data_IF_518478282466
#
_entry.id   IF_518478282466
#
_cell.length_a   1.000
_cell.length_b   1.000
_cell.length_c   1.000
_cell.angle_alpha   90.00
_cell.angle_beta   90.00
_cell.angle_gamma   90.00
#
_symmetry.space_group_name_H-M   'P 1'
#
loop_
_entity.id
_entity.type
_entity.pdbx_description
1 polymer ?
#
# COMPACT_ATOMS: atom_id res chain seq x y z
N UNK A 1 -55.12 0.87 -26.61
CA UNK A 1 -53.93 0.43 -27.70
C UNK A 1 -53.28 1.16 -26.52
N UNK A 2 -53.20 2.04 -25.58
CA UNK A 2 -51.95 2.80 -24.97
C UNK A 2 -51.16 1.86 -24.41
N UNK A 3 -51.25 1.51 -23.18
CA UNK A 3 -50.70 0.37 -21.98
C UNK A 3 -49.33 -0.46 -22.96
N UNK A 4 -49.53 -0.47 -24.39
CA UNK A 4 -48.68 -1.42 -25.36
C UNK A 4 -47.43 -0.56 -24.99
N UNK A 5 -47.45 0.48 -25.47
CA UNK A 5 -46.11 1.57 -26.63
C UNK A 5 -45.53 1.85 -24.85
N UNK A 6 -45.94 1.65 -23.61
CA UNK A 6 -45.19 1.96 -22.50
C UNK A 6 -44.27 0.90 -21.71
N UNK A 7 -44.64 -0.55 -22.20
CA UNK A 7 -43.77 -1.74 -21.99
C UNK A 7 -42.66 -1.75 -23.23
N UNK A 8 -42.99 -1.08 -24.49
CA UNK A 8 -42.07 -1.53 -25.43
C UNK A 8 -40.65 -0.31 -24.56
N UNK A 9 -40.93 0.62 -24.56
CA UNK A 9 -40.27 1.86 -23.80
C UNK A 9 -39.55 1.24 -23.04
N UNK A 10 -40.16 1.11 -21.69
CA UNK A 10 -39.37 0.03 -20.84
C UNK A 10 -38.03 -1.00 -20.94
N UNK A 11 -38.62 -1.76 -21.84
CA UNK A 11 -37.84 -2.72 -22.48
C UNK A 11 -36.38 -1.88 -23.07
N UNK A 12 -36.42 -1.39 -23.69
CA UNK A 12 -35.60 -0.21 -24.55
C UNK A 12 -34.56 0.61 -23.43
N UNK A 13 -34.97 0.95 -22.42
CA UNK A 13 -34.08 1.34 -21.36
C UNK A 13 -33.70 0.69 -20.40
N UNK A 14 -34.11 -0.60 -19.96
CA UNK A 14 -33.54 -1.40 -19.86
C UNK A 14 -32.30 -2.28 -19.94
N UNK A 15 -32.28 -2.55 -21.65
CA UNK A 15 -31.03 -2.62 -22.55
C UNK A 15 -30.37 -1.62 -22.53
N UNK A 16 -30.68 -0.34 -22.60
CA UNK A 16 -29.47 0.33 -22.28
C UNK A 16 -28.91 0.95 -21.38
N UNK A 17 -29.52 0.21 -20.16
CA UNK A 17 -29.20 0.32 -18.62
C UNK A 17 -28.23 -0.84 -18.51
N UNK A 18 -29.04 -2.32 -19.00
CA UNK A 18 -27.69 -3.25 -18.86
C UNK A 18 -26.36 -3.22 -19.67
N UNK A 19 -26.03 -2.22 -20.61
CA UNK A 19 -25.28 -1.83 -21.66
C UNK A 19 -24.42 -0.86 -20.65
N UNK A 20 -24.61 -0.13 -19.96
CA UNK A 20 -23.76 0.98 -19.53
C UNK A 20 -23.80 1.08 -17.84
N UNK A 21 -24.32 0.37 -17.31
CA UNK A 21 -23.97 -0.31 -15.44
C UNK A 21 -23.04 -1.22 -15.58
N UNK A 22 -22.30 -2.00 -16.34
CA UNK A 22 -21.00 -2.65 -15.74
C UNK A 22 -20.16 -1.37 -15.99
N UNK A 23 -19.71 -0.64 -17.18
CA UNK A 23 -19.01 0.38 -17.39
C UNK A 23 -18.72 1.21 -16.12
N UNK A 24 -20.47 1.72 -15.79
CA UNK A 24 -19.95 2.66 -14.88
C UNK A 24 -19.70 1.87 -13.61
N UNK A 25 -20.12 0.98 -13.14
CA UNK A 25 -19.65 -0.43 -12.30
C UNK A 25 -18.00 -0.39 -11.64
N UNK A 26 -17.19 -0.46 -13.23
CA UNK A 26 -15.93 -0.47 -12.92
C UNK A 26 -15.62 0.97 -12.80
N UNK A 27 -16.27 1.74 -13.16
CA UNK A 27 -15.49 3.63 -13.09
C UNK A 27 -15.92 3.19 -11.73
N UNK A 28 -16.53 3.03 -10.86
CA UNK A 28 -16.74 3.61 -9.12
C UNK A 28 -15.88 2.53 -8.34
N UNK A 29 -15.78 1.47 -8.67
CA UNK A 29 -15.05 0.14 -8.37
C UNK A 29 -13.58 0.55 -8.03
N UNK A 30 -13.48 1.40 -9.72
CA UNK A 30 -12.17 1.80 -9.66
C UNK A 30 -11.71 2.51 -8.93
N UNK A 31 -12.35 4.05 -8.62
CA UNK A 31 -12.26 4.77 -7.80
C UNK A 31 -12.04 4.47 -6.83
N UNK A 32 -12.79 3.93 -5.88
CA UNK A 32 -12.64 3.14 -4.64
C UNK A 32 -11.80 2.19 -4.13
N UNK A 33 -10.87 1.73 -5.40
CA UNK A 33 -9.72 1.29 -5.10
C UNK A 33 -8.78 2.17 -5.08
N UNK A 34 -8.52 2.99 -6.26
CA UNK A 34 -7.70 3.92 -6.25
C UNK A 34 -7.67 5.14 -4.75
N UNK A 35 -8.49 5.26 -4.80
CA UNK A 35 -8.65 5.70 -2.87
C UNK A 35 -7.98 4.95 -1.81
N UNK A 36 -7.84 3.76 -1.66
CA UNK A 36 -7.51 2.79 -0.74
C UNK A 36 -6.08 2.77 -1.13
N UNK A 37 -5.53 2.54 -1.97
CA UNK A 37 -3.84 2.63 -2.83
C UNK A 37 -3.44 4.21 -1.98
N UNK A 38 -4.00 5.02 -2.14
CA UNK A 38 -3.59 6.16 -2.00
C UNK A 38 -3.71 6.79 -0.24
N UNK A 39 -4.57 5.97 0.54
CA UNK A 39 -4.29 6.00 2.01
C UNK A 39 -2.93 5.18 1.85
N UNK A 40 -2.74 3.71 1.54
CA UNK A 40 -1.74 3.30 1.66
C UNK A 40 -0.46 3.90 1.19
N UNK A 41 -0.62 4.50 0.34
CA UNK A 41 0.73 5.41 -0.47
C UNK A 41 1.11 6.85 1.27
N UNK A 42 0.03 7.52 1.70
CA UNK A 42 0.14 7.93 2.73
C UNK A 42 0.94 7.18 3.88
N UNK A 43 0.50 6.39 4.28
CA UNK A 43 0.73 5.60 5.22
C UNK A 43 2.36 4.99 5.35
N UNK A 44 2.54 4.51 4.22
CA UNK A 44 4.06 3.84 3.79
C UNK A 44 4.66 5.70 3.76
N UNK A 45 4.58 6.51 3.56
CA UNK A 45 5.31 7.94 3.27
C UNK A 45 5.17 8.34 5.11
N UNK A 46 4.41 8.02 5.61
CA UNK A 46 4.67 8.35 7.49
C UNK A 46 5.28 7.86 7.56
N UNK A 47 5.33 6.22 7.65
CA UNK A 47 6.09 5.09 8.52
C UNK A 47 7.84 5.03 7.37
N UNK A 48 7.55 5.68 6.61
CA UNK A 48 9.01 5.71 6.21
C UNK A 48 10.09 6.90 6.88
N UNK A 49 9.69 8.33 7.06
CA UNK A 49 9.97 8.96 7.46
C UNK A 49 9.97 8.83 9.26
N UNK A 50 8.78 8.67 9.80
CA UNK A 50 8.95 7.73 10.88
C UNK A 50 10.60 7.25 11.36
N UNK A 51 10.55 6.32 10.61
CA UNK A 51 11.35 5.48 10.99
C UNK A 51 13.03 5.68 10.68
N UNK A 52 13.35 6.31 9.61
CA UNK A 52 14.14 7.49 9.62
C UNK A 52 15.01 8.28 10.56
N UNK A 53 13.98 8.76 10.98
CA UNK A 53 13.85 9.83 12.28
C UNK A 53 14.58 8.89 13.16
N UNK A 54 13.85 7.82 13.69
CA UNK A 54 14.49 6.33 14.61
C UNK A 54 15.68 6.11 14.08
N UNK A 55 15.61 5.94 13.38
CA UNK A 55 17.03 5.51 12.64
C UNK A 55 18.13 6.54 12.85
N UNK A 56 18.12 7.41 12.44
CA UNK A 56 19.18 8.91 12.80
C UNK A 56 19.59 8.64 14.04
N UNK A 57 18.72 8.76 15.30
CA UNK A 57 19.03 8.54 16.53
C UNK A 57 19.28 7.45 17.32
N UNK A 58 19.52 6.75 16.58
CA UNK A 58 19.96 5.07 17.12
C UNK A 58 18.86 4.59 18.03
N UNK A 59 17.11 4.86 17.94
CA UNK A 59 16.72 4.46 18.74
C UNK A 59 16.05 3.62 18.21
N UNK A 60 15.92 2.62 19.32
CA UNK A 60 14.40 1.62 19.02
C UNK A 60 13.31 1.05 19.78
N UNK A 61 12.29 1.87 19.58
CA UNK A 61 10.82 1.99 20.89
C UNK A 61 10.10 0.86 20.89
N UNK A 62 10.56 -0.41 20.03
CA UNK A 62 10.01 -1.73 20.05
C UNK A 62 10.72 -2.54 21.46
N UNK A 63 9.60 -3.40 21.92
CA UNK A 63 9.51 -4.09 23.18
C UNK A 63 11.24 -5.26 22.82
N UNK A 64 12.04 -5.54 23.92
CA UNK A 64 12.81 -6.23 23.73
C UNK A 64 12.68 -7.34 22.97
N UNK A 65 13.35 -7.91 21.40
CA UNK A 65 13.55 -8.49 20.80
C UNK A 65 13.13 -8.43 19.05
N UNK A 66 12.29 -7.18 19.20
CA UNK A 66 11.38 -6.31 18.39
C UNK A 66 12.18 -5.35 17.63
N UNK A 67 12.49 -5.72 16.02
CA UNK A 67 13.50 -5.16 15.37
C UNK A 67 12.89 -3.41 14.81
N UNK A 68 13.71 -2.65 14.72
CA UNK A 68 12.98 -1.26 14.13
C UNK A 68 12.25 -1.41 12.82
N UNK A 69 12.46 -2.05 12.28
CA UNK A 69 11.64 -2.72 10.76
C UNK A 69 10.51 -3.49 11.44
N UNK A 70 10.02 -4.28 12.17
CA UNK A 70 9.13 -4.94 12.54
C UNK A 70 8.33 -3.68 13.59
N UNK A 71 8.88 -2.99 14.31
CA UNK A 71 8.57 -1.89 15.38
C UNK A 71 7.36 -1.07 14.16
N UNK A 72 8.25 -0.45 13.44
CA UNK A 72 7.83 0.85 12.20
C UNK A 72 6.41 0.20 11.54
N UNK A 73 6.68 -1.67 10.99
CA UNK A 73 5.68 -2.28 10.57
C UNK A 73 4.16 -2.31 10.94
N UNK A 74 4.44 -2.53 12.18
CA UNK A 74 3.04 -2.48 13.22
C UNK A 74 2.92 -1.27 13.63
N UNK A 75 3.05 -0.16 13.37
CA UNK A 75 2.32 1.24 13.21
C UNK A 75 1.77 1.76 12.06
N UNK A 76 1.70 0.97 11.00
CA UNK A 76 1.19 0.47 10.51
C UNK A 76 -0.65 0.97 10.53
N UNK A 77 -1.09 2.21 10.03
CA UNK A 77 -2.71 2.52 10.09
C UNK A 77 -3.96 1.13 10.10
N UNK A 78 -3.71 0.33 9.22
CA UNK A 78 -4.32 -1.14 8.65
C UNK A 78 -4.05 -1.91 9.23
N UNK A 79 -4.79 -2.68 9.53
CA UNK A 79 -4.13 -4.36 9.84
C UNK A 79 -4.49 -4.87 8.61
N UNK A 80 -4.69 -4.96 7.86
CA UNK A 80 -4.11 -5.69 6.22
C UNK A 80 -2.44 -4.72 6.15
N UNK A 81 -2.19 -3.71 6.29
CA UNK A 81 -0.56 -3.53 6.06
C UNK A 81 0.46 -4.06 7.01
N UNK A 82 -0.21 -4.28 8.14
CA UNK A 82 0.24 -4.88 9.59
C UNK A 82 0.65 -6.34 9.00
N UNK A 83 -0.11 -6.98 9.06
CA UNK A 83 -0.58 -8.62 8.71
C UNK A 83 -0.67 -9.34 7.35
N UNK A 84 -0.73 -8.13 6.19
CA UNK A 84 -1.14 -8.85 4.95
C UNK A 84 -2.78 -9.73 5.09
N UNK A 85 -2.82 -10.72 3.59
CA UNK A 85 -3.61 -11.77 4.57
C UNK A 85 -4.53 -11.78 3.20
N UNK A 86 -5.06 -10.24 3.04
CA UNK A 86 -6.57 -9.50 2.24
C UNK A 86 -6.05 -10.14 0.66
N UNK A 87 -6.97 -10.41 -0.02
CA UNK A 87 -6.79 -10.13 -1.91
C UNK A 87 -6.25 -9.15 -2.13
N UNK A 88 -6.57 -7.78 -1.76
CA UNK A 88 -5.77 -6.41 -2.49
C UNK A 88 -4.60 -6.64 -1.74
N UNK A 89 -3.72 -6.75 -0.55
CA UNK A 89 -2.85 -6.99 0.07
C UNK A 89 -2.47 -8.22 0.49
N UNK A 90 -1.92 -8.76 -0.05
CA UNK A 90 -2.18 -10.50 -0.16
C UNK A 90 -0.63 -10.58 1.11
N UNK A 91 0.65 -9.14 1.38
CA UNK A 91 1.39 -9.61 2.06
C UNK A 91 1.54 -8.59 3.22
N UNK A 92 2.18 -8.56 4.25
CA UNK A 92 2.21 -7.22 5.04
C UNK A 92 3.25 -6.08 4.32
N UNK A 93 3.28 -5.15 4.91
CA UNK A 93 4.07 -4.04 4.72
C UNK A 93 5.61 -4.58 5.12
N UNK A 94 6.73 -4.37 3.64
CA UNK A 94 7.96 -4.67 3.88
C UNK A 94 8.57 -3.32 4.40
N UNK A 95 9.31 -3.28 5.87
CA UNK A 95 10.00 -2.36 6.07
C UNK A 95 11.49 -2.37 6.16
N UNK A 96 12.46 -1.59 4.64
CA UNK A 96 13.40 -1.83 4.62
C UNK A 96 14.88 -0.72 4.88
N UNK A 97 15.79 -0.79 5.85
CA UNK A 97 16.16 0.09 6.23
C UNK A 97 17.87 -0.22 5.87
N UNK A 98 18.68 0.57 4.96
CA UNK A 98 19.64 0.57 3.88
C UNK A 98 20.56 1.78 4.49
N UNK A 99 22.20 1.30 3.95
CA UNK A 99 22.70 2.60 3.73
C UNK A 99 23.38 2.69 2.81
N UNK A 100 23.01 3.63 1.67
CA UNK A 100 22.98 3.93 0.62
C UNK A 100 24.58 4.41 0.13
N UNK A 101 25.21 4.72 1.31
CA UNK A 101 26.66 4.90 0.88
C UNK A 101 27.45 3.67 1.63
N UNK A 102 27.43 2.84 1.25
CA UNK A 102 27.74 1.26 2.19
C UNK A 102 28.14 1.60 3.30
N UNK A 103 28.28 2.89 4.17
CA UNK A 103 29.07 2.87 5.42
C UNK A 103 27.73 3.50 6.44
N UNK A 104 28.15 2.54 7.83
CA UNK A 104 27.13 3.06 8.59
C UNK A 104 27.44 4.13 9.64
N UNK A 105 28.39 5.02 9.65
CA UNK A 105 29.41 5.91 10.27
C UNK A 105 28.40 7.01 10.57
N UNK A 106 28.42 8.01 11.69
CA UNK A 106 27.78 9.07 11.36
C UNK A 106 28.08 10.22 10.60
N UNK A 107 27.03 10.84 10.21
CA UNK A 107 27.08 11.85 8.91
C UNK A 107 26.43 10.87 7.38
N UNK A 108 26.98 9.81 7.46
CA UNK A 108 26.47 8.86 6.40
C UNK A 108 24.62 9.00 6.20
N UNK A 109 24.18 9.02 5.04
CA UNK A 109 22.85 8.51 4.57
C UNK A 109 22.27 7.53 5.42
N UNK A 110 21.29 7.36 5.66
CA UNK A 110 20.62 5.82 6.11
C UNK A 110 19.25 6.30 5.60
N UNK A 111 18.49 5.21 5.07
CA UNK A 111 17.06 5.24 4.24
C UNK A 111 16.36 4.06 4.70
N UNK A 112 15.17 4.76 4.96
CA UNK A 112 14.22 3.81 5.39
C UNK A 112 13.12 4.04 3.99
N UNK A 113 12.82 2.29 3.86
CA UNK A 113 12.01 2.57 2.82
C UNK A 113 10.75 1.31 3.45
N UNK A 114 9.62 1.97 3.01
CA UNK A 114 8.41 1.11 3.33
C UNK A 114 7.91 0.39 1.88
N UNK A 115 7.27 -0.57 1.63
CA UNK A 115 6.76 -1.00 0.25
C UNK A 115 5.82 -2.50 0.70
N UNK A 116 4.53 -1.94 0.12
CA UNK A 116 3.46 -2.96 -0.15
C UNK A 116 2.83 -3.41 -1.52
N UNK A 117 2.79 -4.70 -1.81
CA UNK A 117 1.84 -5.13 -2.72
C UNK A 117 0.72 -5.25 -3.01
N UNK A 118 0.31 -4.57 -3.66
CA UNK A 118 -1.42 -4.16 -3.92
C UNK A 118 -2.00 -4.90 -4.92
N UNK A 119 -2.74 -5.71 -4.77
CA UNK A 119 -3.83 -6.11 -6.18
C UNK A 119 -5.21 -5.24 -6.79
N UNK A 120 -5.41 -5.21 -7.72
CA UNK A 120 -6.44 -4.29 -8.20
C UNK A 120 -7.64 -4.69 -8.38
N UNK A 121 -8.95 -4.18 -8.29
CA UNK A 121 -9.79 -5.21 -8.27
C UNK A 121 -9.78 -6.15 -8.53
N UNK A 122 -9.72 -6.82 -7.29
CA UNK A 122 -9.22 -8.29 -6.96
C UNK A 122 -10.67 -9.33 -6.85
N UNK A 123 -11.33 -9.09 -7.32
CA UNK A 123 -12.75 -9.63 -7.80
C UNK A 123 -12.81 -9.74 -9.62
N UNK A 124 -11.91 -8.83 -10.74
CA UNK A 124 -11.76 -8.80 -11.77
C UNK A 124 -10.44 -9.97 -12.24
N UNK A 125 -9.39 -9.87 -11.11
CA UNK A 125 -8.26 -9.71 -11.46
C UNK A 125 -8.19 -11.26 -11.98
N UNK A 126 -8.72 -12.55 -11.78
CA UNK A 126 -8.72 -13.88 -11.41
C UNK A 126 -8.97 -14.31 -12.78
N UNK A 127 -9.28 -13.74 -14.04
CA UNK A 127 -10.09 -14.17 -15.23
C UNK A 127 -9.88 -13.32 -16.26
N UNK A 128 -10.20 -12.20 -16.10
CA UNK A 128 -10.31 -11.17 -17.25
C UNK A 128 -9.28 -10.04 -17.61
N UNK A 129 -8.00 -10.37 -16.88
CA UNK A 129 -6.94 -8.99 -16.74
C UNK A 129 -5.76 -9.64 -16.98
N UNK A 130 -5.61 -10.82 -16.69
CA UNK A 130 -4.28 -11.62 -16.78
C UNK A 130 -3.10 -11.05 -16.07
N UNK A 131 -2.67 -10.89 -14.95
CA UNK A 131 -1.45 -10.27 -14.15
C UNK A 131 -1.58 -8.95 -14.45
N UNK A 132 -2.08 -8.31 -14.93
CA UNK A 132 -1.64 -6.81 -14.82
C UNK A 132 -2.19 -6.42 -14.00
N UNK A 133 -2.79 -6.65 -12.33
CA UNK A 133 -3.31 -6.14 -11.59
C UNK A 133 -2.89 -6.04 -10.02
N UNK A 134 -1.17 -6.28 -10.14
CA UNK A 134 -0.92 -5.76 -9.01
C UNK A 134 0.54 -4.76 -9.54
N UNK A 135 0.59 -3.88 -8.02
CA UNK A 135 1.10 -2.82 -8.50
C UNK A 135 2.16 -2.70 -6.83
N UNK A 136 3.20 -2.26 -6.83
CA UNK A 136 4.03 -2.08 -5.21
C UNK A 136 3.85 -0.64 -4.94
N UNK A 137 3.22 -0.09 -4.11
CA UNK A 137 3.59 0.63 -3.37
C UNK A 137 4.51 1.36 -2.37
N UNK A 138 5.21 2.40 -2.57
CA UNK A 138 6.73 1.93 -1.57
C UNK A 138 6.69 3.54 -1.72
N UNK A 139 7.17 4.28 -0.49
CA UNK A 139 8.05 5.51 -0.37
C UNK A 139 9.12 5.41 0.68
N UNK A 140 9.92 6.00 0.53
CA UNK A 140 11.16 5.89 1.16
C UNK A 140 11.80 7.70 1.39
N UNK A 141 12.59 7.31 2.49
CA UNK A 141 12.96 8.67 3.46
C UNK A 141 14.45 8.48 3.83
N UNK A 142 15.05 9.20 3.44
CA UNK A 142 16.81 9.57 3.43
C UNK A 142 16.99 10.64 4.66
N UNK A 143 17.98 10.20 5.63
CA UNK A 143 18.25 11.50 6.21
C UNK A 143 19.91 11.06 6.62
N UNK A 144 20.63 11.43 7.32
CA UNK A 144 21.88 11.92 7.92
C UNK A 144 21.95 11.07 9.22
N UNK A 145 22.61 10.40 9.49
CA UNK A 145 22.93 9.48 10.97
C UNK A 145 23.74 10.86 12.24
N UNK A 146 23.18 10.41 12.81
CA UNK A 146 23.60 11.77 14.20
C UNK A 146 24.09 10.50 15.04
N UNK A 147 23.86 9.18 15.19
CA UNK A 147 24.47 8.36 15.95
C UNK A 147 24.93 7.13 15.51
N UNK A 148 26.00 6.60 15.70
CA UNK A 148 25.95 5.04 15.24
C UNK A 148 25.28 4.04 15.29
N UNK A 149 24.96 3.36 14.11
CA UNK A 149 23.30 2.21 14.17
C UNK A 149 23.69 1.32 15.26
N UNK A 150 23.84 1.03 16.60
CA UNK A 150 23.83 -0.50 17.03
C UNK A 150 22.73 -0.97 18.01
N UNK A 151 21.12 -0.53 17.53
CA UNK A 151 19.96 -0.90 18.27
C UNK A 151 19.43 -1.18 16.41
N UNK A 152 19.73 -1.30 15.81
CA UNK A 152 19.45 -1.95 14.02
C UNK A 152 20.34 -2.10 13.28
N UNK A 153 19.87 -2.74 13.00
CA UNK A 153 20.72 -3.34 11.42
C UNK A 153 20.14 -3.12 10.26
N UNK A 154 20.74 -3.19 8.90
CA UNK A 154 20.26 -2.80 7.74
C UNK A 154 19.35 -4.13 7.26
N UNK A 155 18.64 -4.45 6.46
CA UNK A 155 18.04 -5.49 6.13
C UNK A 155 16.30 -5.09 6.16
N UNK A 156 15.58 -5.94 6.10
CA UNK A 156 14.26 -5.69 5.63
C UNK A 156 13.43 -6.70 6.79
N UNK A 157 11.98 -6.16 7.12
CA UNK A 157 11.27 -6.85 8.14
C UNK A 157 10.36 -8.25 7.45
#
# INVERSE_FOLDING_TARGET
MWTRLSQEERGVALVEFALVAPILLVLLFGMLDFGRVFNYWIDATHLSNEGARWAVVNKNPGSSGTTLQEYIQQQADTNELRNGGSTSVPSALEVCISFPSGSSTVGNPVEVTASVSYNWLPFLSSQALGGLTSTTVSSSSTMRLEAPPTNFSAGCS
#
